data_IF_384031188298
#
_entry.id   IF_384031188298
#
_cell.length_a   1.000
_cell.length_b   1.000
_cell.length_c   1.000
_cell.angle_alpha   90.00
_cell.angle_beta   90.00
_cell.angle_gamma   90.00
#
_symmetry.space_group_name_H-M   'P 1'
#
loop_
_entity.id
_entity.type
_entity.pdbx_description
1 polymer ?
#
# COMPACT_ATOMS: atom_id res chain seq x y z
N UNK A 1 -5.50 3.49 -25.68
CA UNK A 1 -4.29 2.98 -24.23
C UNK A 1 -4.67 2.06 -23.54
N UNK A 2 -5.87 1.82 -22.91
CA UNK A 2 -6.68 0.19 -22.91
C UNK A 2 -6.29 -0.76 -23.07
N UNK A 3 -6.31 -0.94 -24.90
CA UNK A 3 -6.36 -2.22 -25.87
C UNK A 3 -4.94 -2.62 -25.67
N UNK A 4 -3.98 -1.63 -25.61
CA UNK A 4 -2.78 -1.68 -25.65
C UNK A 4 -1.67 -1.57 -24.50
N UNK A 5 -1.90 -1.29 -23.59
CA UNK A 5 -1.38 -1.42 -22.32
C UNK A 5 -0.73 -2.54 -21.91
N UNK A 6 0.28 -2.68 -21.55
CA UNK A 6 0.63 -3.71 -20.43
C UNK A 6 -0.17 -4.31 -19.43
N UNK A 7 -1.06 -5.11 -19.20
CA UNK A 7 -1.67 -5.71 -17.80
C UNK A 7 -1.28 -5.29 -16.96
N UNK A 8 -0.09 -5.25 -16.75
CA UNK A 8 0.80 -5.09 -15.45
C UNK A 8 0.25 -3.29 -15.14
N UNK A 9 0.46 -2.82 -16.31
CA UNK A 9 0.00 -1.28 -16.07
C UNK A 9 -1.47 -0.95 -15.55
N UNK A 10 -2.39 -1.80 -16.48
CA UNK A 10 -3.81 -2.29 -16.19
C UNK A 10 -4.19 -1.96 -14.83
N UNK A 11 -3.45 -3.01 -14.02
CA UNK A 11 -3.12 -3.41 -12.50
C UNK A 11 -3.23 -2.57 -11.70
N UNK A 12 -1.72 -2.00 -12.32
CA UNK A 12 -1.64 -0.70 -11.34
C UNK A 12 -3.14 0.54 -11.42
N UNK A 13 -3.65 0.83 -12.47
CA UNK A 13 -4.66 1.50 -12.39
C UNK A 13 -5.97 1.27 -11.58
N UNK A 14 -5.93 -0.21 -11.88
CA UNK A 14 -6.97 -1.04 -11.50
C UNK A 14 -7.01 -0.69 -9.37
N UNK A 15 -5.94 -1.16 -8.93
CA UNK A 15 -5.00 -1.51 -7.70
C UNK A 15 -5.39 0.42 -7.34
N UNK A 16 -4.47 1.45 -8.32
CA UNK A 16 -4.97 2.83 -7.02
C UNK A 16 -6.40 3.13 -7.20
N UNK A 17 -6.82 3.23 -8.17
CA UNK A 17 -8.54 4.01 -8.78
C UNK A 17 -9.32 2.93 -7.38
N UNK A 18 -9.02 2.15 -7.25
CA UNK A 18 -9.77 0.96 -5.69
C UNK A 18 -9.35 1.73 -4.66
N UNK A 19 -8.12 1.65 -4.32
CA UNK A 19 -7.63 2.11 -3.05
C UNK A 19 -7.74 3.50 -2.54
N UNK A 20 -7.52 4.69 -3.46
CA UNK A 20 -7.44 5.97 -3.08
C UNK A 20 -8.92 6.86 -3.78
N UNK A 21 -9.42 6.59 -4.67
CA UNK A 21 -10.38 7.79 -5.07
C UNK A 21 -11.51 7.59 -4.22
N UNK A 22 -12.20 6.90 -3.13
CA UNK A 22 -12.65 7.10 -2.10
C UNK A 22 -12.19 7.54 -0.65
N UNK A 23 -10.46 7.31 -0.48
CA UNK A 23 -10.12 7.34 0.48
C UNK A 23 -9.95 9.37 0.60
N UNK A 24 -9.90 9.89 -1.12
CA UNK A 24 -9.37 11.44 -0.98
C UNK A 24 -10.74 11.67 -0.80
N UNK A 25 -11.97 10.99 -1.36
CA UNK A 25 -12.89 12.02 -1.17
C UNK A 25 -13.40 12.04 0.45
N UNK A 26 -12.93 11.29 1.30
CA UNK A 26 -13.21 10.56 2.59
C UNK A 26 -12.15 11.90 2.99
N UNK A 27 -10.87 12.06 2.66
CA UNK A 27 -10.05 13.33 2.95
C UNK A 27 -10.60 14.64 2.97
N UNK A 28 -11.45 14.88 2.20
CA UNK A 28 -12.45 16.48 2.30
C UNK A 28 -12.94 16.26 3.52
N UNK A 29 -13.67 15.17 4.22
CA UNK A 29 -14.14 15.13 5.42
C UNK A 29 -13.46 15.39 6.59
N UNK A 30 -11.98 14.98 6.41
CA UNK A 30 -10.91 15.49 7.49
C UNK A 30 -10.23 17.01 7.22
N UNK A 31 -10.09 17.06 6.10
CA UNK A 31 -10.09 18.92 5.83
C UNK A 31 -11.38 19.95 6.60
N UNK A 32 -12.67 19.23 6.12
CA UNK A 32 -13.84 19.82 6.81
C UNK A 32 -13.51 20.02 8.56
N UNK A 33 -13.13 18.96 8.77
CA UNK A 33 -13.05 18.81 10.63
C UNK A 33 -11.32 19.83 11.05
N UNK A 34 -11.07 20.27 10.19
CA UNK A 34 -9.43 21.45 10.01
C UNK A 34 -10.14 22.58 10.18
N UNK A 35 -11.29 22.99 8.53
CA UNK A 35 -12.25 23.69 8.54
C UNK A 35 -12.74 24.38 9.63
N UNK A 36 -13.44 23.50 10.31
CA UNK A 36 -14.54 23.65 11.47
C UNK A 36 -14.10 23.89 12.99
N UNK A 37 -13.12 23.05 12.89
CA UNK A 37 -12.20 22.89 14.56
C UNK A 37 -10.94 23.35 14.71
N UNK A 38 -10.38 23.82 14.00
CA UNK A 38 -8.79 24.24 13.37
C UNK A 38 -9.12 25.58 15.07
N UNK A 39 -8.01 25.46 15.53
CA UNK A 39 -8.10 26.82 16.24
C UNK A 39 -7.05 27.88 15.62
N UNK A 40 -6.21 27.87 14.76
CA UNK A 40 -5.63 28.93 13.88
C UNK A 40 -6.43 28.81 12.63
N UNK A 41 -6.31 30.36 12.64
CA UNK A 41 -7.57 31.06 11.69
C UNK A 41 -6.65 30.53 10.05
N UNK A 42 -5.87 30.70 10.19
CA UNK A 42 -5.03 30.13 8.78
C UNK A 42 -5.09 28.71 8.25
N UNK A 43 -5.21 27.96 8.98
CA UNK A 43 -5.42 26.41 9.26
C UNK A 43 -7.05 26.34 8.90
N UNK A 44 -7.74 26.92 9.51
CA UNK A 44 -9.45 27.08 8.71
C UNK A 44 -9.72 27.43 7.51
N UNK A 45 -8.61 28.46 7.01
CA UNK A 45 -9.03 29.29 5.71
C UNK A 45 -8.03 27.79 4.28
N UNK A 46 -7.20 27.60 4.93
CA UNK A 46 -6.30 26.94 4.32
C UNK A 46 -7.03 25.35 4.43
N UNK A 47 -7.42 24.67 5.35
CA UNK A 47 -8.72 23.82 5.14
C UNK A 47 -10.00 23.69 4.62
N UNK A 48 -10.36 24.95 4.01
CA UNK A 48 -11.48 25.27 3.45
C UNK A 48 -11.15 25.02 1.72
N UNK A 49 -9.89 25.24 1.59
CA UNK A 49 -9.11 24.87 -0.11
C UNK A 49 -8.59 23.58 0.10
N UNK A 50 -8.38 23.07 1.34
CA UNK A 50 -8.00 21.64 1.26
C UNK A 50 -9.49 20.30 1.11
N UNK A 51 -10.28 21.28 1.90
CA UNK A 51 -12.13 20.30 1.65
C UNK A 51 -12.57 20.43 -0.14
N UNK A 52 -11.74 21.46 -0.69
CA UNK A 52 -12.12 21.55 -2.28
C UNK A 52 -11.63 20.67 -2.91
N UNK A 53 -9.81 20.59 -2.46
CA UNK A 53 -8.94 19.77 -3.36
C UNK A 53 -9.31 18.79 -3.36
N UNK A 54 -9.59 17.80 -2.39
CA UNK A 54 -10.17 16.53 -1.98
C UNK A 54 -11.50 16.37 -2.63
N UNK A 55 -12.58 16.93 -2.52
CA UNK A 55 -13.44 17.08 -3.64
C UNK A 55 -13.14 16.97 -4.91
N UNK A 56 -12.15 17.70 -5.45
CA UNK A 56 -11.71 17.56 -6.65
C UNK A 56 -10.88 16.26 -7.28
N UNK A 57 -10.31 15.83 -6.38
CA UNK A 57 -9.69 14.12 -6.11
C UNK A 57 -10.34 13.08 -6.37
N UNK A 58 -11.54 12.81 -5.19
CA UNK A 58 -12.29 12.03 -5.65
C UNK A 58 -12.98 11.96 -6.68
N UNK A 59 -13.59 13.18 -6.99
CA UNK A 59 -14.46 13.08 -8.28
C UNK A 59 -13.78 12.99 -9.62
N UNK A 60 -12.64 13.29 -9.93
CA UNK A 60 -11.67 12.98 -11.25
C UNK A 60 -11.41 11.63 -11.30
N UNK A 61 -10.74 11.07 -9.48
CA UNK A 61 -10.79 9.76 -9.92
C UNK A 61 -11.84 8.68 -9.59
N UNK A 62 -13.19 9.14 -9.48
CA UNK A 62 -14.24 8.55 -9.94
C UNK A 62 -14.14 8.50 -11.37
N UNK A 63 -14.13 9.83 -11.90
CA UNK A 63 -14.45 10.11 -13.36
C UNK A 63 -13.99 9.08 -14.48
N UNK A 64 -12.42 9.20 -14.22
CA UNK A 64 -11.06 8.34 -15.11
C UNK A 64 -11.46 7.30 -15.50
N UNK A 65 -11.36 6.54 -13.93
CA UNK A 65 -11.61 5.07 -14.46
C UNK A 65 -13.50 4.76 -14.70
N UNK A 66 -14.15 5.12 -14.42
CA UNK A 66 -15.40 5.19 -14.92
C UNK A 66 -15.58 4.97 -16.60
N UNK A 67 -14.85 5.39 -17.29
CA UNK A 67 -14.85 5.10 -18.52
C UNK A 67 -14.56 3.53 -19.19
N UNK A 68 -13.86 2.51 -18.48
CA UNK A 68 -12.95 1.53 -18.09
C UNK A 68 -14.20 0.50 -17.27
N UNK A 69 -15.29 1.20 -17.09
CA UNK A 69 -16.25 -0.18 -16.25
C UNK A 69 -16.61 -0.70 -17.43
N UNK A 70 -17.14 -0.30 -18.52
CA UNK A 70 -18.13 -1.26 -19.35
C UNK A 70 -16.62 -2.51 -19.93
N UNK A 71 -15.69 -2.40 -20.05
CA UNK A 71 -14.29 -3.26 -20.51
C UNK A 71 -14.05 -4.18 -19.73
N UNK A 72 -13.98 -3.70 -18.62
CA UNK A 72 -13.49 -5.06 -17.02
C UNK A 72 -14.15 -4.14 -16.05
N UNK A 73 -15.02 -5.01 -15.10
CA UNK A 73 -15.41 -4.85 -13.43
C UNK A 73 -14.79 -4.95 -13.35
N UNK A 74 -13.35 -5.28 -12.81
CA UNK A 74 -12.45 -5.21 -12.12
C UNK A 74 -12.09 -3.14 -11.78
N UNK A 75 -12.91 -2.39 -12.88
CA UNK A 75 -12.83 -1.02 -12.86
C UNK A 75 -14.29 -0.52 -12.00
N UNK A 76 -15.00 -0.75 -11.71
CA UNK A 76 -16.29 -0.72 -10.61
C UNK A 76 -15.38 -0.58 -9.17
N UNK A 77 -14.56 -1.21 -8.94
CA UNK A 77 -13.75 -1.36 -7.52
C UNK A 77 -13.24 0.36 -7.31
N UNK A 78 -13.17 1.31 -8.21
CA UNK A 78 -12.76 2.53 -8.28
C UNK A 78 -13.90 3.29 -7.08
N UNK A 79 -15.19 2.16 -7.17
CA UNK A 79 -16.16 3.08 -6.46
C UNK A 79 -16.88 2.08 -5.55
N UNK A 80 -16.89 0.56 -5.95
CA UNK A 80 -16.81 -0.60 -5.18
C UNK A 80 -15.91 -0.70 -3.74
N UNK A 81 -14.93 -0.63 -3.82
CA UNK A 81 -13.66 -1.37 -2.73
C UNK A 81 -14.36 -0.64 -1.23
N UNK A 82 -14.78 0.40 -0.99
CA UNK A 82 -14.40 1.09 0.34
C UNK A 82 -16.06 0.51 1.12
N UNK A 83 -16.81 0.00 -0.01
CA UNK A 83 -18.10 -0.62 0.38
C UNK A 83 -18.04 -2.25 0.69
N UNK A 84 -16.78 -2.73 0.36
CA UNK A 84 -16.72 -4.05 0.69
C UNK A 84 -16.06 -4.30 2.10
N UNK A 85 -15.87 -5.79 2.33
CA UNK A 85 -15.07 -6.06 3.34
C UNK A 85 -13.68 -6.76 3.13
N UNK A 86 -13.51 -6.59 1.60
CA UNK A 86 -12.03 -7.00 0.94
C UNK A 86 -11.43 -6.71 1.81
N UNK A 87 -9.74 -7.61 1.85
CA UNK A 87 -8.80 -7.12 2.74
C UNK A 87 -7.58 -6.15 2.70
N UNK A 88 -7.76 -5.96 1.25
CA UNK A 88 -6.72 -4.47 1.50
C UNK A 88 -8.19 -3.30 1.35
N UNK A 89 -9.16 -3.36 1.18
CA UNK A 89 -10.19 -2.49 1.26
C UNK A 89 -10.15 -2.19 2.85
N UNK A 90 -9.98 -3.52 3.84
CA UNK A 90 -10.28 -3.03 5.23
C UNK A 90 -9.08 -2.33 5.87
N UNK A 91 -7.30 -2.84 5.04
CA UNK A 91 -6.55 -2.25 5.24
C UNK A 91 -6.54 -0.72 4.84
N UNK A 92 -6.74 -0.20 3.50
CA UNK A 92 -6.93 1.06 3.17
C UNK A 92 -7.85 1.78 4.51
N UNK A 93 -9.21 1.51 4.68
CA UNK A 93 -9.84 2.03 5.80
C UNK A 93 -9.25 2.02 7.01
N UNK A 94 -8.66 1.22 7.56
CA UNK A 94 -7.96 1.35 8.39
C UNK A 94 -6.64 1.99 8.51
N UNK A 95 -6.18 2.49 8.05
CA UNK A 95 -4.81 3.41 7.86
C UNK A 95 -5.14 4.73 7.82
N UNK A 96 -6.56 5.16 6.79
CA UNK A 96 -7.45 6.60 6.77
C UNK A 96 -7.86 7.07 7.61
N UNK A 97 -8.61 5.88 8.48
CA UNK A 97 -9.37 6.18 9.24
C UNK A 97 -9.09 6.65 10.41
N UNK A 98 -8.00 5.80 10.98
CA UNK A 98 -6.84 6.25 11.45
C UNK A 98 -5.97 7.60 11.47
N UNK A 99 -5.35 7.95 10.37
CA UNK A 99 -4.68 9.27 10.38
C UNK A 99 -5.25 10.20 10.50
N UNK A 100 -6.92 9.95 9.64
CA UNK A 100 -7.49 11.82 9.99
C UNK A 100 -9.16 11.42 9.99
N UNK A 101 -9.74 10.35 9.83
CA UNK A 101 -11.83 9.93 10.22
C UNK A 101 -11.53 10.22 11.28
N UNK A 102 -10.91 9.79 12.50
CA UNK A 102 -10.88 9.57 13.77
C UNK A 102 -10.20 10.36 14.63
N UNK A 103 -9.54 11.38 13.73
CA UNK A 103 -8.57 12.63 15.02
C UNK A 103 -9.10 13.75 15.58
N UNK A 104 -8.56 14.72 15.95
CA UNK A 104 -8.86 16.13 16.15
C UNK A 104 -8.42 16.54 15.21
N UNK A 105 -8.41 18.13 15.05
CA UNK A 105 -8.35 19.10 14.22
C UNK A 105 -6.63 19.16 14.14
N UNK A 106 -5.68 18.91 15.39
CA UNK A 106 -4.46 19.06 14.99
C UNK A 106 -3.68 18.05 15.16
N UNK A 107 -4.17 17.08 15.45
CA UNK A 107 -3.64 15.46 14.75
C UNK A 107 -3.83 15.22 13.89
N UNK A 108 -4.97 15.78 12.79
CA UNK A 108 -5.51 15.91 11.30
C UNK A 108 -4.14 16.42 10.77
N UNK A 109 -3.98 17.59 11.15
CA UNK A 109 -3.18 18.59 10.81
C UNK A 109 -1.27 18.11 10.61
N UNK A 110 -1.16 17.18 11.62
CA UNK A 110 0.25 16.32 11.62
C UNK A 110 0.52 15.44 10.90
N UNK A 111 -0.52 14.47 11.03
CA UNK A 111 -0.81 12.82 11.06
C UNK A 111 -0.80 12.66 9.47
N UNK A 112 -1.78 13.70 8.78
CA UNK A 112 -2.35 13.42 7.50
C UNK A 112 -1.54 14.55 6.50
N UNK A 113 -1.53 15.80 6.76
CA UNK A 113 -1.06 16.34 6.06
C UNK A 113 0.65 16.83 6.11
N UNK A 114 1.03 16.73 7.18
CA UNK A 114 2.65 16.34 7.47
C UNK A 114 3.05 15.17 7.31
N UNK A 115 2.39 14.17 8.12
CA UNK A 115 3.43 12.84 7.88
C UNK A 115 2.82 11.95 6.62
N UNK A 116 1.40 11.83 6.28
CA UNK A 116 1.15 11.11 5.00
C UNK A 116 1.70 11.79 3.27
N UNK A 117 1.12 13.12 3.91
CA UNK A 117 0.91 13.74 2.68
C UNK A 117 2.26 14.52 1.95
N UNK A 118 2.45 14.71 2.79
CA UNK A 118 3.90 15.59 2.78
C UNK A 118 5.18 14.57 2.36
N UNK A 119 5.04 13.33 3.52
CA UNK A 119 5.94 12.41 3.26
C UNK A 119 6.04 11.82 2.46
N UNK A 120 4.54 10.79 1.81
CA UNK A 120 4.85 9.93 0.85
C UNK A 120 4.18 9.79 0.07
N UNK A 121 2.39 10.69 -0.10
CA UNK A 121 1.80 10.66 -1.27
C UNK A 121 2.31 11.70 -2.32
N UNK A 122 3.01 13.35 -1.86
CA UNK A 122 3.56 14.06 -2.99
C UNK A 122 4.69 13.67 -3.28
N UNK A 123 5.11 12.62 -2.93
CA UNK A 123 6.94 12.12 -3.98
C UNK A 123 5.75 10.91 -4.61
N UNK A 124 5.29 10.15 -4.41
CA UNK A 124 4.47 8.88 -4.55
C UNK A 124 4.08 9.23 -6.25
N UNK A 125 3.29 10.57 -6.26
CA UNK A 125 2.35 11.18 -7.35
C UNK A 125 3.29 11.60 -8.11
N UNK A 126 4.45 12.17 -7.86
CA UNK A 126 4.90 12.38 -9.01
C UNK A 126 6.32 11.30 -9.44
N UNK A 127 6.31 10.40 -8.76
CA UNK A 127 6.99 8.73 -9.47
C UNK A 127 5.93 8.28 -10.40
N UNK A 128 4.68 8.21 -10.03
CA UNK A 128 4.13 7.28 -10.71
C UNK A 128 3.67 8.36 -11.49
N UNK A 129 3.34 9.37 -11.74
CA UNK A 129 3.25 10.36 -13.02
C UNK A 129 4.14 9.84 -14.18
N UNK A 130 5.41 9.67 -13.63
CA UNK A 130 6.73 9.79 -14.35
C UNK A 130 6.56 8.59 -14.87
N UNK A 131 6.35 7.13 -14.13
CA UNK A 131 6.00 5.99 -14.29
C UNK A 131 5.08 5.85 -15.98
N UNK A 132 3.81 6.48 -15.67
CA UNK A 132 2.46 6.38 -16.65
C UNK A 132 2.99 6.80 -17.81
N UNK A 133 3.30 8.28 -17.58
CA UNK A 133 4.35 9.02 -19.30
C UNK A 133 5.39 7.70 -19.83
N UNK A 134 6.37 6.77 -18.61
CA UNK A 134 7.13 6.21 -19.82
C UNK A 134 6.31 4.85 -20.07
N UNK A 135 5.21 4.69 -19.58
CA UNK A 135 4.12 3.72 -19.87
C UNK A 135 3.55 4.15 -21.15
N UNK A 136 3.27 5.33 -21.45
CA UNK A 136 2.80 5.90 -22.31
C UNK A 136 1.23 6.27 -22.34
N UNK A 137 0.63 6.23 -20.90
CA UNK A 137 -0.12 6.67 -20.37
C UNK A 137 -0.44 7.90 -19.95
N UNK A 138 -0.45 9.16 -21.12
CA UNK A 138 -0.39 10.50 -21.06
C UNK A 138 -1.92 10.96 -19.92
N UNK A 139 -2.85 10.17 -19.93
CA UNK A 139 -4.00 10.74 -19.35
C UNK A 139 -3.80 10.38 -18.08
N UNK A 140 -3.51 8.77 -17.54
CA UNK A 140 -2.87 9.19 -16.10
C UNK A 140 -1.89 9.87 -15.68
N UNK A 141 -0.95 10.06 -16.54
CA UNK A 141 0.18 10.99 -15.97
C UNK A 141 -0.16 12.70 -15.97
N UNK A 142 -1.28 12.95 -16.90
CA UNK A 142 -1.50 14.06 -16.62
C UNK A 142 -2.54 14.57 -15.27
N UNK A 143 -3.60 13.08 -15.03
CA UNK A 143 -4.37 13.62 -13.82
C UNK A 143 -3.29 13.67 -12.43
N UNK A 144 -2.52 12.58 -12.25
CA UNK A 144 -2.11 12.52 -11.13
C UNK A 144 -0.82 13.69 -11.26
N UNK A 145 -0.35 14.14 -11.95
CA UNK A 145 0.38 15.38 -12.17
C UNK A 145 -0.25 16.65 -11.67
N UNK A 146 -1.53 16.88 -11.55
CA UNK A 146 -2.76 17.80 -11.83
C UNK A 146 -2.94 17.53 -10.38
N UNK A 147 -3.36 16.34 -10.00
CA UNK A 147 -3.96 15.88 -8.31
C UNK A 147 -2.29 16.45 -7.43
N UNK A 148 -1.24 16.40 -7.61
CA UNK A 148 -0.30 16.68 -7.23
C UNK A 148 0.27 18.14 -6.58
N UNK A 149 -0.18 19.00 -7.63
CA UNK A 149 -0.13 20.64 -7.54
C UNK A 149 -1.20 20.87 -6.73
N UNK A 150 -2.29 20.00 -6.35
CA UNK A 150 -3.10 21.16 -5.13
C UNK A 150 -2.47 20.03 -4.04
N UNK A 151 -2.42 18.79 -3.69
CA UNK A 151 -1.59 18.21 -2.47
C UNK A 151 -0.69 19.18 -2.11
N UNK A 152 0.54 19.66 -2.68
CA UNK A 152 1.11 20.57 -2.44
C UNK A 152 1.26 21.98 -1.50
N UNK A 153 -0.08 22.23 -1.84
CA UNK A 153 -1.39 23.38 -1.11
C UNK A 153 -1.38 23.18 0.27
N UNK A 154 -2.57 22.29 0.15
CA UNK A 154 -3.23 21.66 1.62
C UNK A 154 -1.93 21.04 2.27
N UNK A 155 -1.10 20.39 2.08
CA UNK A 155 -0.45 19.34 3.10
C UNK A 155 0.38 19.84 4.05
N UNK A 156 0.90 21.76 3.35
CA UNK A 156 1.70 22.46 4.21
C UNK A 156 1.20 22.90 5.21
N UNK A 157 -0.24 22.64 5.55
CA UNK A 157 -0.79 22.87 7.21
C UNK A 157 -0.15 22.40 8.15
N UNK A 158 0.56 21.12 8.02
CA UNK A 158 1.07 20.49 9.31
C UNK A 158 2.83 21.11 9.78
N UNK A 159 2.79 21.56 8.73
CA UNK A 159 4.52 22.25 9.09
C UNK A 159 4.24 22.90 10.37
N UNK A 160 3.45 24.13 10.05
CA UNK A 160 3.22 25.42 11.05
C UNK A 160 2.42 24.85 12.52
N UNK A 161 1.70 23.68 12.25
CA UNK A 161 1.00 23.15 13.35
C UNK A 161 2.13 22.65 14.27
N UNK A 162 3.41 22.13 13.71
CA UNK A 162 4.10 21.23 14.58
C UNK A 162 4.44 22.15 15.03
N UNK A 163 5.44 23.21 14.26
CA UNK A 163 5.94 24.17 14.77
C UNK A 163 5.28 25.03 16.33
N UNK A 164 3.94 25.38 16.11
CA UNK A 164 3.39 25.33 17.76
C UNK A 164 3.55 24.48 18.39
N UNK A 165 2.79 23.73 18.15
CA UNK A 165 3.29 22.44 19.13
C UNK A 165 4.70 22.09 19.77
N UNK A 166 5.87 22.47 19.23
CA UNK A 166 7.36 22.20 19.72
C UNK A 166 7.31 23.52 20.54
N UNK A 167 7.04 25.25 19.83
CA UNK A 167 7.22 26.30 20.78
C UNK A 167 6.23 26.22 22.20
N UNK A 168 5.29 25.43 22.28
CA UNK A 168 4.45 24.99 23.58
C UNK A 168 4.65 24.06 24.27
N UNK A 169 5.65 23.35 24.21
CA UNK A 169 6.11 22.28 25.51
C UNK A 169 5.68 21.11 24.89
N UNK A 170 5.12 20.98 23.73
CA UNK A 170 4.28 19.15 22.92
C UNK A 170 5.38 18.35 22.56
N UNK A 171 6.39 18.65 22.41
CA UNK A 171 7.12 18.07 21.39
C UNK A 171 6.85 16.41 21.54
N UNK A 172 6.77 15.39 22.93
CA UNK A 172 6.85 14.23 23.13
C UNK A 172 5.43 13.89 22.07
N UNK A 173 4.62 14.48 22.10
CA UNK A 173 2.99 14.47 21.43
C UNK A 173 3.10 14.95 19.85
N UNK A 174 4.25 15.65 19.78
CA UNK A 174 3.95 15.78 18.23
C UNK A 174 4.83 14.80 17.34
N UNK A 175 6.31 14.35 18.36
CA UNK A 175 6.87 13.32 17.70
C UNK A 175 5.75 11.81 17.70
N UNK A 176 5.61 11.85 19.12
CA UNK A 176 4.32 10.58 18.63
C UNK A 176 3.89 10.68 17.94
N UNK A 177 2.71 11.24 17.54
CA UNK A 177 1.72 11.63 16.00
C UNK A 177 2.60 11.30 15.03
N UNK A 178 3.60 11.95 14.91
CA UNK A 178 4.59 11.65 13.69
C UNK A 178 4.71 10.26 13.27
N UNK A 179 6.00 9.93 14.73
CA UNK A 179 6.01 8.27 14.67
C UNK A 179 4.86 7.56 14.17
N UNK A 180 3.53 7.53 14.92
CA UNK A 180 2.38 6.46 14.28
C UNK A 180 2.17 6.87 12.99
N UNK A 181 2.27 8.09 12.47
CA UNK A 181 1.70 8.33 11.13
C UNK A 181 2.78 7.78 9.78
N UNK A 182 3.89 7.54 10.18
CA UNK A 182 5.39 7.43 9.96
C UNK A 182 4.64 5.45 9.37
N UNK A 183 5.04 5.02 10.43
CA UNK A 183 4.61 3.65 10.70
C UNK A 183 3.48 3.44 9.78
N UNK A 184 2.66 3.91 10.05
CA UNK A 184 1.02 3.45 9.65
C UNK A 184 0.89 3.82 8.08
N UNK A 185 1.66 4.97 7.16
CA UNK A 185 1.74 4.71 5.77
C UNK A 185 2.56 4.23 5.05
N UNK A 186 4.01 3.72 5.82
CA UNK A 186 4.64 3.19 5.75
C UNK A 186 4.16 1.62 4.79
N UNK A 187 3.35 0.72 5.68
CA UNK A 187 2.66 -0.11 5.47
C UNK A 187 2.09 -0.08 4.24
N UNK A 188 1.49 0.64 4.00
CA UNK A 188 0.23 0.53 2.99
C UNK A 188 1.33 1.23 1.72
N UNK A 189 2.29 1.79 2.01
CA UNK A 189 2.94 2.26 0.72
C UNK A 189 3.96 1.29 -0.13
N UNK A 190 4.23 0.36 1.22
CA UNK A 190 4.94 -0.80 0.53
C UNK A 190 4.23 -1.76 0.12
N UNK A 191 3.28 -1.79 0.15
CA UNK A 191 1.97 -2.59 -0.53
C UNK A 191 1.75 -1.93 -1.93
N UNK A 192 1.03 -1.10 -1.81
CA UNK A 192 1.07 0.25 -3.16
C UNK A 192 1.83 0.27 -4.19
N UNK A 193 2.80 0.94 -3.95
CA UNK A 193 3.92 1.80 -4.63
C UNK A 193 5.02 0.69 -4.79
N UNK A 194 5.36 -0.11 -4.07
CA UNK A 194 6.12 -0.72 -3.96
C UNK A 194 6.07 -2.14 -4.85
N UNK A 195 5.20 -2.54 -5.10
CA UNK A 195 4.91 -4.15 -5.79
C UNK A 195 4.39 -2.93 -7.09
N UNK A 196 3.91 -2.15 -7.10
CA UNK A 196 4.04 -1.25 -8.41
C UNK A 196 5.41 -1.11 -9.54
N UNK A 197 5.73 -0.45 -8.59
CA UNK A 197 7.21 -0.17 -8.74
C UNK A 197 7.97 -1.29 -9.80
N UNK A 198 8.52 -2.04 -8.78
CA UNK A 198 9.36 -3.08 -8.43
C UNK A 198 8.65 -4.80 -9.28
N UNK A 199 7.56 -4.65 -9.63
CA UNK A 199 6.82 -5.96 -10.06
C UNK A 199 5.98 -5.45 -11.33
N UNK A 200 4.79 -4.58 -11.41
CA UNK A 200 3.71 -4.24 -12.18
C UNK A 200 4.05 -3.63 -13.33
N UNK A 201 5.36 -2.63 -13.17
CA UNK A 201 6.19 -1.73 -14.25
C UNK A 201 6.72 -2.21 -15.05
N UNK A 202 6.21 -2.62 -16.61
CA UNK A 202 7.16 -3.66 -17.10
C UNK A 202 8.76 -3.18 -16.86
N UNK A 203 9.34 -3.89 -17.08
CA UNK A 203 11.07 -3.91 -16.94
C UNK A 203 11.65 -2.77 -17.22
N UNK A 204 11.34 -2.62 -18.62
CA UNK A 204 11.87 -1.73 -19.88
C UNK A 204 11.79 -0.40 -19.11
N UNK A 205 10.95 -0.24 -18.42
CA UNK A 205 10.26 1.15 -17.94
C UNK A 205 10.08 1.23 -16.77
N UNK A 206 11.14 0.54 -16.02
CA UNK A 206 11.23 0.40 -14.38
C UNK A 206 13.10 1.71 -13.96
N UNK A 207 12.87 3.14 -14.05
CA UNK A 207 13.63 4.14 -13.89
C UNK A 207 14.48 4.09 -12.84
N UNK A 208 14.14 3.77 -12.02
CA UNK A 208 14.78 2.94 -10.57
C UNK A 208 13.47 1.90 -9.94
N UNK A 209 14.63 1.60 -8.22
CA UNK A 209 13.56 0.42 -7.85
C UNK A 209 13.40 1.17 -6.52
N UNK A 210 12.06 0.54 -6.02
CA UNK A 210 10.93 1.15 -4.79
C UNK A 210 12.15 1.68 -3.72
N UNK A 211 13.49 0.77 -3.16
CA UNK A 211 14.08 1.42 -2.18
C UNK A 211 15.21 2.27 -3.24
N UNK A 212 15.49 2.24 -3.74
CA UNK A 212 16.35 3.79 -4.57
C UNK A 212 15.35 4.84 -4.06
N UNK A 213 13.92 4.49 -5.04
CA UNK A 213 13.28 5.82 -4.42
C UNK A 213 13.04 6.23 -3.40
N UNK A 214 12.60 5.15 -2.37
CA UNK A 214 12.36 5.77 -1.26
C UNK A 214 13.52 6.25 -0.48
N UNK A 215 14.82 5.60 -0.84
CA UNK A 215 16.04 6.21 -0.33
C UNK A 215 16.56 7.64 -0.84
N UNK A 216 16.02 8.04 -1.83
CA UNK A 216 16.26 9.18 -2.32
C UNK A 216 14.93 10.25 -1.80
N UNK A 217 14.08 10.12 -1.66
CA UNK A 217 12.95 10.99 -1.88
C UNK A 217 12.38 10.96 -0.23
N UNK A 218 12.49 9.85 0.52
CA UNK A 218 11.74 9.29 1.69
C UNK A 218 12.49 9.70 2.67
N UNK A 219 13.62 9.16 2.63
CA UNK A 219 15.20 9.19 3.25
C UNK A 219 15.33 10.46 3.59
N UNK A 220 15.76 11.15 1.94
CA UNK A 220 16.76 11.98 1.30
C UNK A 220 15.95 13.53 2.14
N UNK A 221 14.87 13.62 2.22
CA UNK A 221 13.65 14.76 1.64
C UNK A 221 13.01 14.54 3.65
N UNK A 222 12.76 13.64 3.84
CA UNK A 222 11.49 13.62 4.73
C UNK A 222 12.69 13.43 6.67
N UNK A 223 13.80 13.35 6.27
CA UNK A 223 14.63 13.01 7.45
C UNK A 223 15.00 14.82 8.08
N UNK A 224 15.58 15.41 6.63
CA UNK A 224 15.56 16.54 6.61
C UNK A 224 15.05 17.81 7.48
N UNK A 225 13.97 17.29 6.83
CA UNK A 225 12.37 18.02 7.28
C UNK A 225 12.12 17.79 8.58
N UNK A 226 11.95 16.50 9.16
CA UNK A 226 12.06 16.20 10.52
C UNK A 226 12.72 17.12 11.51
N UNK A 227 14.04 16.93 11.04
CA UNK A 227 15.33 17.90 11.82
C UNK A 227 15.01 19.00 11.63
N UNK A 228 15.00 20.24 10.76
CA UNK A 228 14.82 21.27 10.39
C UNK A 228 13.50 21.50 11.48
N UNK A 229 12.69 21.18 11.54
CA UNK A 229 11.57 21.16 12.74
C UNK A 229 11.40 21.29 14.13
N UNK A 230 12.73 20.59 14.31
CA UNK A 230 13.70 20.36 15.71
C UNK A 230 12.61 18.91 16.23
N UNK A 231 12.41 18.14 15.33
CA UNK A 231 11.47 16.61 15.69
C UNK A 231 13.08 16.04 15.88
N UNK A 232 12.93 14.37 16.48
CA UNK A 232 14.00 13.81 16.16
C UNK A 232 13.38 12.71 15.08
N UNK A 233 14.44 11.90 14.16
CA UNK A 233 14.11 10.52 13.82
C UNK A 233 13.26 9.53 14.55
N UNK A 234 12.38 8.79 14.18
CA UNK A 234 11.51 8.16 14.73
C UNK A 234 12.04 6.89 15.63
N UNK A 235 12.09 6.32 16.24
CA UNK A 235 12.78 5.38 17.50
C UNK A 235 13.56 4.09 16.08
N UNK A 236 12.54 3.82 14.97
CA UNK A 236 12.90 2.89 14.53
C UNK A 236 12.84 2.82 13.29
N UNK A 237 13.02 4.09 13.04
CA UNK A 237 13.99 4.55 11.44
C UNK A 237 14.94 3.32 10.75
N UNK A 238 15.91 3.02 12.01
CA UNK A 238 16.81 1.77 11.22
C UNK A 238 16.21 0.94 10.36
N UNK A 239 15.07 0.34 11.63
CA UNK A 239 14.36 -0.86 11.27
C UNK A 239 13.55 -0.57 9.81
N UNK A 240 13.10 0.41 10.02
CA UNK A 240 12.20 1.40 8.23
C UNK A 240 13.11 0.76 7.32
N UNK A 241 14.29 1.48 7.39
CA UNK A 241 15.21 1.39 6.44
C UNK A 241 15.64 -0.06 6.30
N UNK A 242 15.80 -1.03 6.83
CA UNK A 242 15.85 -2.37 6.93
C UNK A 242 14.75 -3.16 5.90
N UNK A 243 13.53 -2.32 6.30
CA UNK A 243 12.34 -2.93 5.91
C UNK A 243 12.19 -2.87 4.03
N UNK A 244 13.40 -1.77 3.48
CA UNK A 244 13.39 -1.43 2.28
C UNK A 244 13.58 -1.97 1.33
N UNK A 245 14.68 -3.00 2.20
CA UNK A 245 15.07 -4.49 0.73
C UNK A 245 14.09 -5.58 1.05
N UNK A 246 13.07 -5.80 1.96
CA UNK A 246 12.58 -6.78 1.70
C UNK A 246 10.79 -6.50 1.82
N UNK A 247 9.95 -5.52 2.39
CA UNK A 247 8.87 -5.59 2.83
C UNK A 247 7.80 -5.80 1.79
N UNK A 248 8.07 -4.96 0.52
CA UNK A 248 7.42 -5.19 -0.60
C UNK A 248 7.49 -6.30 -0.98
N UNK A 249 8.60 -6.83 -0.94
CA UNK A 249 8.78 -8.16 -1.89
C UNK A 249 7.80 -9.10 -1.12
N UNK A 250 7.44 -9.34 0.17
CA UNK A 250 7.03 -10.15 1.12
C UNK A 250 5.19 -9.73 0.67
N UNK A 251 5.21 -8.54 0.70
CA UNK A 251 3.80 -8.24 0.27
C UNK A 251 3.15 -8.48 -1.39
N UNK A 252 4.34 -8.28 -2.47
CA UNK A 252 4.45 -9.10 -3.56
C UNK A 252 4.26 -10.72 -4.02
N UNK A 253 4.76 -11.27 -2.73
CA UNK A 253 4.73 -12.53 -3.27
C UNK A 253 3.30 -12.92 -2.25
N UNK A 254 3.06 -12.09 -1.02
CA UNK A 254 1.19 -12.23 -0.55
C UNK A 254 0.51 -11.90 -1.38
N UNK A 255 0.60 -11.38 -2.29
CA UNK A 255 -0.69 -10.42 -3.10
C UNK A 255 -1.11 -11.60 -4.47
N UNK A 256 0.13 -11.77 -5.20
CA UNK A 256 0.16 -12.98 -5.51
C UNK A 256 -0.27 -14.20 -5.56
N UNK A 257 0.44 -14.91 -4.58
CA UNK A 257 -0.09 -16.10 -4.12
C UNK A 257 -1.67 -16.18 -3.77
N UNK A 258 -2.10 -15.18 -2.92
CA UNK A 258 -3.43 -14.82 -2.29
C UNK A 258 -4.56 -14.49 -3.69
N UNK A 259 -4.07 -14.31 -4.93
CA UNK A 259 -4.36 -12.68 -5.96
C UNK A 259 -5.97 -13.39 -6.24
N UNK A 260 -6.37 -14.72 -5.72
CA UNK A 260 -8.03 -14.68 -6.05
C UNK A 260 -8.71 -13.98 -4.95
N UNK A 261 -8.23 -13.10 -3.87
CA UNK A 261 -8.54 -12.30 -3.16
C UNK A 261 -8.74 -10.61 -3.24
N UNK A 262 -7.87 -10.33 -4.08
CA UNK A 262 -8.06 -9.33 -4.47
C UNK A 262 -8.90 -8.45 -6.17
N UNK A 263 -9.00 -7.17 -6.47
CA UNK A 263 -9.54 -6.81 -7.39
C UNK A 263 -9.02 -6.69 -8.65
N UNK A 264 -7.65 -6.52 -8.90
CA UNK A 264 -6.81 -6.38 -9.68
C UNK A 264 -5.97 -7.67 -10.31
N UNK A 265 -5.64 -7.97 -11.61
CA UNK A 265 -4.84 -9.02 -11.72
C UNK A 265 -3.35 -8.60 -11.22
N UNK A 266 -2.77 -9.44 -10.19
CA UNK A 266 -1.20 -8.80 -9.78
C UNK A 266 0.02 -9.73 -10.77
N UNK A 267 0.61 -8.50 -11.64
CA UNK A 267 1.46 -9.01 -12.40
C UNK A 267 2.65 -9.93 -11.24
N UNK A 268 3.16 -11.42 -12.34
CA UNK A 268 4.15 -11.42 -11.28
C UNK A 268 5.18 -10.90 -10.96
N UNK A 269 5.63 -10.54 -12.36
CA UNK A 269 7.13 -9.70 -12.39
C UNK A 269 8.63 -10.63 -12.82
N UNK A 270 8.57 -12.26 -12.81
CA UNK A 270 9.01 -13.18 -12.91
C UNK A 270 10.08 -13.99 -14.18
N UNK A 271 10.04 -13.02 -14.98
CA UNK A 271 10.42 -13.68 -15.98
C UNK A 271 12.35 -13.96 -15.80
N UNK A 272 13.04 -14.36 -16.38
CA UNK A 272 14.54 -14.52 -16.02
C UNK A 272 15.24 -12.90 -15.85
N UNK A 273 15.27 -12.10 -17.20
CA UNK A 273 15.36 -10.49 -17.16
C UNK A 273 14.84 -10.27 -15.73
N UNK A 274 13.94 -10.41 -15.45
CA UNK A 274 13.12 -9.36 -14.28
C UNK A 274 13.59 -10.00 -12.89
N UNK A 275 13.79 -11.19 -13.05
CA UNK A 275 14.90 -12.05 -11.62
C UNK A 275 15.96 -11.62 -11.91
N UNK A 276 16.99 -10.96 -12.60
CA UNK A 276 18.46 -10.71 -12.69
C UNK A 276 18.23 -9.42 -12.32
N UNK A 277 17.36 -8.19 -12.73
CA UNK A 277 17.06 -7.28 -12.26
C UNK A 277 16.90 -7.38 -10.77
N UNK A 278 16.07 -8.03 -10.27
CA UNK A 278 15.55 -7.76 -8.71
C UNK A 278 16.75 -8.10 -7.99
N UNK A 279 17.55 -9.29 -8.79
CA UNK A 279 18.92 -9.19 -8.06
C UNK A 279 20.24 -8.27 -8.04
N UNK A 280 19.71 -7.48 -8.83
CA UNK A 280 20.82 -6.53 -9.31
C UNK A 280 20.54 -4.82 -7.89
N UNK A 281 19.50 -5.25 -7.98
CA UNK A 281 19.01 -3.81 -7.20
C UNK A 281 18.83 -4.44 -5.58
N UNK A 282 18.48 -5.53 -5.18
CA UNK A 282 18.34 -6.35 -4.35
C UNK A 282 18.99 -7.75 -3.92
N UNK A 283 20.59 -7.53 -3.77
CA UNK A 283 21.61 -8.51 -3.76
C UNK A 283 21.05 -9.43 -2.84
N UNK A 284 20.74 -11.14 -2.82
CA UNK A 284 20.50 -12.21 -2.37
C UNK A 284 18.63 -12.56 -2.70
N UNK A 285 18.79 -11.58 -3.27
CA UNK A 285 17.02 -11.89 -3.75
C UNK A 285 16.64 -13.21 -4.65
N UNK A 286 17.01 -13.72 -5.65
CA UNK A 286 16.90 -15.01 -5.28
C UNK A 286 17.48 -16.33 -4.35
N UNK A 287 18.25 -15.78 -3.60
CA UNK A 287 18.76 -17.09 -2.11
C UNK A 287 17.65 -16.71 -1.19
N UNK A 288 16.87 -16.08 -1.53
CA UNK A 288 15.28 -15.38 -0.41
C UNK A 288 14.34 -15.74 -0.99
N UNK A 289 13.75 -14.69 -1.63
CA UNK A 289 12.70 -15.11 -2.72
C UNK A 289 12.37 -15.48 -3.43
N UNK A 290 13.44 -15.84 -4.53
CA UNK A 290 13.36 -16.38 -5.75
C UNK A 290 13.06 -17.67 -5.63
N UNK A 291 13.54 -18.08 -3.95
CA UNK A 291 13.53 -19.44 -3.69
C UNK A 291 12.05 -19.87 -3.47
N UNK A 292 11.15 -19.00 -3.09
CA UNK A 292 9.56 -19.38 -2.94
C UNK A 292 9.38 -19.34 -4.41
N UNK A 293 9.38 -18.39 -5.32
CA UNK A 293 9.50 -18.19 -6.61
C UNK A 293 9.85 -19.20 -7.70
N UNK A 294 10.74 -20.21 -7.09
CA UNK A 294 11.11 -21.37 -8.09
C UNK A 294 10.11 -22.47 -8.04
N UNK A 295 9.53 -22.51 -6.57
CA UNK A 295 8.79 -23.51 -6.10
C UNK A 295 7.19 -23.10 -6.80
N UNK A 296 6.96 -22.22 -7.24
CA UNK A 296 5.95 -21.35 -7.93
C UNK A 296 6.27 -22.07 -9.69
N UNK A 297 7.39 -21.26 -10.11
CA UNK A 297 7.54 -22.15 -11.13
C UNK A 297 7.72 -22.97 -11.78
N UNK A 298 8.07 -23.86 -10.97
CA UNK A 298 8.35 -25.38 -11.08
C UNK A 298 6.93 -26.02 -10.94
N UNK A 299 5.81 -25.61 -10.64
CA UNK A 299 4.64 -25.76 -10.17
C UNK A 299 3.98 -25.51 -11.51
N UNK A 300 4.11 -24.51 -12.29
CA UNK A 300 3.36 -23.79 -13.61
C UNK A 300 3.81 -24.39 -14.82
N UNK A 301 5.42 -24.86 -14.44
CA UNK A 301 5.86 -25.91 -15.73
C UNK A 301 5.42 -27.43 -15.86
N UNK A 302 5.02 -27.74 -14.67
CA UNK A 302 4.64 -29.16 -14.05
C UNK A 302 3.04 -29.23 -14.19
N UNK A 303 2.76 -28.20 -15.15
CA UNK A 303 1.08 -28.11 -15.05
C UNK A 303 0.08 -28.16 -13.50
N UNK A 304 0.73 -27.93 -12.31
CA UNK A 304 0.80 -28.24 -10.98
C UNK A 304 -0.25 -26.71 -10.63
N UNK A 305 -1.24 -26.00 -11.33
CA UNK A 305 -1.71 -25.12 -11.05
C UNK A 305 -2.47 -24.38 -10.02
N UNK A 306 -2.77 -25.60 -9.20
CA UNK A 306 -3.43 -25.52 -8.01
C UNK A 306 -2.75 -25.61 -6.96
N UNK A 307 -1.62 -25.48 -6.95
CA UNK A 307 -0.45 -25.99 -5.68
C UNK A 307 0.25 -24.12 -5.88
N UNK A 308 -0.23 -22.91 -6.84
CA UNK A 308 0.16 -21.64 -7.02
C UNK A 308 -0.86 -20.63 -5.97
N UNK A 309 -1.87 -21.12 -5.38
CA UNK A 309 -3.10 -20.57 -4.86
C UNK A 309 -3.58 -21.19 -3.35
N UNK A 310 -4.20 -20.62 -2.48
CA UNK A 310 -4.13 -20.72 -1.21
C UNK A 310 -5.20 -21.46 -0.51
N UNK A 311 -4.95 -22.56 0.36
CA UNK A 311 -6.06 -23.40 0.71
C UNK A 311 -6.54 -22.78 2.28
N UNK A 312 -5.77 -21.53 2.36
CA UNK A 312 -5.90 -21.09 3.99
C UNK A 312 -6.05 -19.56 3.92
N UNK A 313 -6.44 -18.89 4.66
CA UNK A 313 -5.92 -17.34 4.86
C UNK A 313 -4.75 -17.34 5.64
N UNK A 314 -4.45 -16.35 5.28
CA UNK A 314 -2.80 -15.88 5.97
C UNK A 314 -2.85 -15.21 7.49
N UNK A 315 -1.96 -14.98 8.42
CA UNK A 315 -2.30 -14.35 9.29
C UNK A 315 -2.11 -12.99 9.14
N UNK A 316 -3.23 -12.82 9.65
CA UNK A 316 -3.27 -10.83 9.36
C UNK A 316 -2.76 -9.95 10.76
N UNK A 317 -2.29 -8.79 10.43
CA UNK A 317 -1.68 -8.19 11.52
C UNK A 317 -2.45 -7.24 12.03
N UNK A 318 -3.28 -7.44 13.17
CA UNK A 318 -4.27 -6.38 14.26
C UNK A 318 -3.79 -5.00 14.32
N UNK A 319 -2.77 -4.32 13.68
CA UNK A 319 -2.11 -3.08 12.89
C UNK A 319 -3.02 -2.76 11.78
N UNK A 320 -2.08 -3.04 10.63
CA UNK A 320 -2.12 -2.73 9.14
C UNK A 320 -2.78 -3.27 8.47
N UNK A 321 -3.90 -4.43 8.84
CA UNK A 321 -4.59 -5.24 8.46
C UNK A 321 -3.90 -6.13 7.34
N UNK A 322 -2.31 -6.16 7.13
CA UNK A 322 -2.11 -6.57 6.39
C UNK A 322 -1.45 -8.28 6.57
N UNK A 323 -1.05 -9.02 5.92
CA UNK A 323 -0.31 -10.36 5.94
C UNK A 323 1.08 -10.52 6.72
N UNK A 324 1.23 -11.02 8.04
CA UNK A 324 2.45 -11.21 8.64
C UNK A 324 3.29 -12.15 7.78
N UNK A 325 4.72 -11.70 7.22
CA UNK A 325 5.46 -11.80 6.55
C UNK A 325 6.80 -11.40 6.06
N UNK A 326 7.66 -11.48 5.89
CA UNK A 326 9.34 -11.26 5.68
C UNK A 326 9.83 -11.88 4.91
N UNK A 327 10.94 -11.81 5.08
CA UNK A 327 12.17 -12.48 4.41
C UNK A 327 12.35 -14.13 4.55
N UNK A 328 12.17 -14.91 3.06
CA UNK A 328 11.76 -16.44 2.71
C UNK A 328 13.13 -17.09 2.30
N UNK A 329 13.13 -17.90 2.05
CA UNK A 329 14.70 -18.63 1.76
C UNK A 329 15.21 -18.73 2.85
N UNK A 330 17.26 -18.70 2.06
CA UNK A 330 17.90 -19.10 3.36
C UNK A 330 18.48 -18.06 3.99
N UNK A 331 17.37 -16.69 3.81
CA UNK A 331 17.81 -15.55 5.09
C UNK A 331 16.50 -15.73 5.73
N UNK A 332 16.07 -16.92 6.26
CA UNK A 332 14.30 -16.52 6.58
C UNK A 332 14.12 -15.98 7.82
N UNK A 333 13.41 -14.66 7.89
CA UNK A 333 13.28 -14.14 9.22
C UNK A 333 11.69 -13.77 9.77
N UNK A 334 10.64 -14.35 8.85
CA UNK A 334 9.58 -14.50 9.03
C UNK A 334 9.44 -14.54 11.34
N UNK A 335 8.41 -13.25 11.58
CA UNK A 335 8.36 -13.02 13.11
C UNK A 335 7.09 -12.58 13.36
N UNK A 336 6.28 -13.22 14.24
CA UNK A 336 4.58 -12.42 14.93
C UNK A 336 5.45 -11.80 16.32
N UNK A 337 5.15 -10.77 16.39
CA UNK A 337 4.94 -9.75 17.25
C UNK A 337 4.06 -10.07 18.27
N UNK A 338 3.34 -11.08 19.21
CA UNK A 338 2.30 -11.25 19.95
C UNK A 338 2.14 -10.07 20.92
N UNK A 339 1.20 -9.90 21.44
CA UNK A 339 0.74 -9.46 22.74
C UNK A 339 -0.67 -9.09 22.99
N UNK A 340 -0.81 -10.27 24.44
CA UNK A 340 -2.16 -10.05 25.14
C UNK A 340 -2.63 -9.11 25.75
N UNK A 341 -3.28 -8.68 25.39
CA UNK A 341 -4.29 -7.55 26.31
C UNK A 341 -5.53 -7.60 26.44
N UNK A 342 -6.32 -7.79 27.96
CA UNK A 342 -7.45 -7.63 28.13
C UNK A 342 -8.11 -9.17 27.81
N UNK A 343 -7.46 -10.32 27.78
CA UNK A 343 -7.59 -11.63 27.68
C UNK A 343 -7.95 -12.45 25.94
N UNK A 344 -7.35 -11.17 24.98
CA UNK A 344 -7.53 -11.05 23.81
C UNK A 344 -5.72 -11.23 23.48
N UNK A 345 -5.55 -12.52 22.20
CA UNK A 345 -4.24 -12.12 21.57
C UNK A 345 -4.09 -11.68 20.66
N UNK A 346 -3.30 -10.52 20.12
CA UNK A 346 -3.55 -9.57 18.99
C UNK A 346 -1.94 -10.04 18.73
N UNK A 347 -1.80 -10.19 17.18
CA UNK A 347 -0.57 -10.83 16.18
C UNK A 347 -0.11 -9.28 15.35
N UNK A 348 1.20 -8.98 15.20
CA UNK A 348 1.75 -7.33 14.79
C UNK A 348 2.83 -8.41 13.92
N UNK A 349 2.93 -7.70 12.63
CA UNK A 349 4.27 -8.18 11.69
C UNK A 349 5.26 -7.88 12.17
N UNK A 350 5.44 -6.59 12.72
CA UNK A 350 6.55 -5.73 13.22
C UNK A 350 6.40 -5.20 14.91
N UNK A 351 7.58 -4.97 15.62
CA UNK A 351 8.12 -4.69 16.70
C UNK A 351 6.88 -2.93 16.67
N UNK A 352 7.29 -2.46 15.09
CA UNK A 352 6.63 -1.17 14.91
C UNK A 352 5.23 -0.88 15.15
N UNK A 353 4.53 -2.22 14.71
CA UNK A 353 3.01 -2.39 14.01
C UNK A 353 2.47 -2.14 16.07
N UNK A 354 3.37 -3.41 16.92
CA UNK A 354 3.12 -3.37 18.04
C UNK A 354 2.77 -2.07 19.20
N UNK A 355 4.08 -1.81 19.15
CA UNK A 355 3.89 -0.31 19.65
C UNK A 355 2.74 0.91 19.07
N UNK A 356 2.32 0.71 18.23
CA UNK A 356 1.11 1.45 17.48
C UNK A 356 0.00 1.13 18.43
N UNK A 357 0.16 0.34 18.56
CA UNK A 357 -1.04 -0.69 19.15
C UNK A 357 -0.67 0.23 20.76
N UNK A 358 0.05 -0.17 21.34
CA UNK A 358 0.64 0.01 22.72
C UNK A 358 0.48 1.28 22.89
N UNK A 359 0.48 2.52 21.98
CA UNK A 359 0.49 4.22 21.99
C UNK A 359 -1.01 4.47 22.48
N UNK A 360 -1.87 3.72 21.70
CA UNK A 360 -3.36 4.05 22.74
C UNK A 360 -4.28 2.87 21.81
N UNK A 361 -4.09 1.91 22.61
CA UNK A 361 -4.77 -0.09 22.62
C UNK A 361 -6.41 0.38 23.09
N UNK A 362 -6.73 1.55 23.44
CA UNK A 362 -8.11 1.51 23.55
C UNK A 362 -8.83 1.88 21.89
N UNK A 363 -8.22 2.70 21.08
CA UNK A 363 -8.69 2.93 20.00
C UNK A 363 -8.36 1.67 19.08
N UNK A 364 -8.17 0.59 19.42
CA UNK A 364 -7.64 -0.43 18.36
C UNK A 364 -8.33 -1.73 19.32
N UNK A 365 -8.22 -2.25 20.81
CA UNK A 365 -8.60 -2.99 21.00
C UNK A 365 -10.22 -3.97 20.58
N UNK A 366 -10.92 -3.09 20.45
CA UNK A 366 -11.90 -3.99 19.60
C UNK A 366 -12.31 -4.27 18.08
N UNK A 367 -11.16 -3.78 17.63
CA UNK A 367 -11.30 -3.99 16.23
C UNK A 367 -10.96 -5.51 15.52
N UNK A 368 -11.50 -6.16 14.85
CA UNK A 368 -11.74 -7.23 14.23
C UNK A 368 -10.77 -7.33 12.80
N UNK A 369 -9.69 -8.19 12.34
CA UNK A 369 -9.04 -8.09 11.33
C UNK A 369 -9.92 -9.13 10.69
N UNK A 370 -10.03 -9.70 9.74
CA UNK A 370 -10.65 -10.85 8.41
C UNK A 370 -10.42 -11.80 8.97
N UNK A 371 -9.52 -12.29 9.52
CA UNK A 371 -9.04 -13.67 10.00
C UNK A 371 -9.81 -13.74 11.65
N UNK A 372 -9.68 -12.32 12.25
CA UNK A 372 -10.47 -12.46 13.95
C UNK A 372 -11.65 -12.78 13.39
N UNK A 373 -12.29 -12.02 12.37
CA UNK A 373 -14.04 -12.23 12.13
C UNK A 373 -14.25 -14.17 11.59
N UNK A 374 -13.52 -14.12 10.70
CA UNK A 374 -13.61 -15.79 10.57
C UNK A 374 -13.57 -16.79 11.46
N UNK A 375 -12.74 -16.70 12.87
CA UNK A 375 -12.65 -17.74 13.74
C UNK A 375 -13.35 -17.20 14.62
N UNK A 376 -13.77 -16.00 14.67
CA UNK A 376 -15.61 -15.85 14.99
C UNK A 376 -16.70 -16.50 15.04
N UNK A 377 -16.49 -17.15 13.87
CA UNK A 377 -17.77 -17.57 12.71
C UNK A 377 -18.40 -16.20 12.46
N UNK A 378 -17.50 -15.06 12.42
CA UNK A 378 -18.68 -14.18 11.58
C UNK A 378 -19.10 -14.30 9.92
N UNK A 379 -17.96 -15.07 9.52
CA UNK A 379 -18.11 -15.52 7.48
C UNK A 379 -18.68 -16.91 7.70
N UNK A 380 -19.92 -16.57 6.54
CA UNK A 380 -19.93 -17.88 6.61
C UNK A 380 -20.44 -18.28 5.11
N UNK A 381 -20.09 -19.57 4.31
CA UNK A 381 -19.69 -20.41 5.20
C UNK A 381 -18.56 -20.26 5.46
N UNK A 382 -18.09 -21.30 7.27
CA UNK A 382 -16.48 -20.91 7.25
C UNK A 382 -15.48 -22.09 6.52
N UNK A 383 -15.52 -20.73 5.33
CA UNK A 383 -14.44 -22.01 4.10
C UNK A 383 -14.11 -20.68 3.28
N UNK A 384 -12.77 -20.88 2.46
CA UNK A 384 -12.70 -19.64 1.56
C UNK A 384 -13.09 -19.64 0.50
N UNK A 385 -14.56 -19.92 0.38
CA UNK A 385 -15.59 -19.75 -0.80
C UNK A 385 -16.76 -18.59 0.32
N UNK A 386 -16.66 -19.01 1.59
CA UNK A 386 -17.05 -18.08 2.33
C UNK A 386 -16.62 -16.41 2.59
N UNK A 387 -15.26 -16.75 2.54
CA UNK A 387 -14.70 -15.69 2.53
C UNK A 387 -14.74 -14.84 1.47
N UNK A 388 -14.43 -14.87 0.45
CA UNK A 388 -14.53 -14.43 -0.81
C UNK A 388 -15.90 -14.04 -1.47
N UNK A 389 -16.84 -13.91 -0.68
CA UNK A 389 -18.20 -13.86 -0.48
C UNK A 389 -18.42 -12.69 0.33
N UNK A 390 -17.85 -12.99 1.27
CA UNK A 390 -17.92 -11.78 2.81
C UNK A 390 -17.03 -10.58 2.28
N UNK A 391 -15.92 -10.92 1.74
CA UNK A 391 -15.41 -9.73 0.54
C UNK A 391 -15.88 -9.23 -0.42
N UNK A 392 -17.15 -9.56 -0.84
CA UNK A 392 -18.13 -9.13 -1.99
C UNK A 392 -17.31 -9.17 -3.38
N UNK A 393 -16.39 -10.31 -3.66
CA UNK A 393 -15.90 -10.14 -4.69
C UNK A 393 -16.83 -11.34 -5.63
N UNK A 394 -16.99 -10.98 -6.88
CA UNK A 394 -17.77 -11.89 -8.07
C UNK A 394 -16.48 -12.00 -8.96
N UNK A 395 -17.32 -13.11 -9.96
CA UNK A 395 -16.54 -13.77 -10.53
C UNK A 395 -16.43 -12.68 -11.86
N UNK A 396 -15.11 -12.48 -12.67
CA UNK A 396 -15.04 -11.38 -13.26
C UNK A 396 -14.22 -10.28 -12.51
N UNK A 397 -14.30 -10.33 -11.25
CA UNK A 397 -13.83 -9.43 -10.47
C UNK A 397 -12.38 -9.84 -9.66
N UNK A 398 -12.52 -10.92 -9.22
CA UNK A 398 -11.35 -12.16 -8.78
C UNK A 398 -10.35 -11.68 -9.58
N UNK A 399 -8.74 -11.47 -8.52
CA UNK A 399 -7.85 -11.29 -9.30
C UNK A 399 -7.38 -12.62 -9.73
N UNK A 400 -6.22 -12.80 -11.00
CA UNK A 400 -5.47 -13.80 -11.43
C UNK A 400 -4.45 -13.00 -11.81
N UNK A 401 -3.28 -13.73 -12.23
CA UNK A 401 -1.73 -13.32 -12.76
C UNK A 401 -2.24 -12.61 -14.27
N UNK A 402 -1.47 -11.41 -14.11
CA UNK A 402 -1.69 -9.71 -14.92
C UNK A 402 -1.10 -10.88 -16.50
N UNK A 403 -0.13 -11.89 -16.76
CA UNK A 403 -0.05 -11.65 -18.19
C UNK A 403 -0.64 -13.59 -18.11
N UNK A 404 -1.41 -13.84 -17.68
CA UNK A 404 -1.82 -15.06 -17.92
C UNK A 404 -1.02 -16.05 -17.56
N UNK A 405 -0.34 -16.16 -16.79
CA UNK A 405 1.25 -17.16 -16.75
C UNK A 405 2.12 -17.05 -17.85
N UNK A 406 2.17 -16.46 -18.91
CA UNK A 406 2.95 -16.16 -20.36
C UNK A 406 4.11 -16.02 -19.97
N UNK A 407 4.53 -15.22 -19.06
CA UNK A 407 6.12 -15.34 -18.26
C UNK A 407 6.66 -16.85 -18.09
N UNK A 408 5.87 -18.06 -17.71
CA UNK A 408 6.31 -19.01 -17.57
C UNK A 408 7.37 -19.59 -18.28
N UNK A 409 7.09 -19.67 -19.86
CA UNK A 409 6.93 -20.02 -21.34
C UNK A 409 8.98 -19.74 -21.29
N UNK A 410 8.91 -18.12 -20.92
CA UNK A 410 10.71 -18.24 -20.69
C UNK A 410 11.58 -19.28 -19.89
N UNK A 411 11.01 -19.69 -18.81
CA UNK A 411 11.33 -20.61 -18.33
C UNK A 411 11.47 -22.10 -19.27
N UNK A 412 10.64 -22.55 -19.60
CA UNK A 412 10.49 -23.16 -20.99
C UNK A 412 10.95 -23.67 -21.77
N UNK A 413 11.50 -22.88 -22.40
CA UNK A 413 12.14 -22.14 -23.66
C UNK A 413 14.11 -22.25 -23.19
N UNK A 414 14.23 -21.57 -21.93
CA UNK A 414 15.72 -21.96 -21.45
C UNK A 414 15.95 -23.66 -21.23
N UNK A 415 15.01 -24.52 -20.35
CA UNK A 415 15.21 -25.66 -20.26
C UNK A 415 15.41 -26.52 -21.29
N UNK A 416 14.77 -26.13 -22.38
CA UNK A 416 14.83 -27.17 -24.00
C UNK A 416 16.30 -26.42 -24.04
N UNK A 417 16.75 -25.46 -24.15
CA UNK A 417 18.04 -24.88 -24.70
C UNK A 417 19.04 -25.26 -23.86
N UNK A 418 18.99 -25.61 -22.10
CA UNK A 418 20.03 -26.32 -21.86
C UNK A 418 19.72 -27.86 -22.01
N UNK A 419 18.86 -28.60 -22.34
CA UNK A 419 18.85 -30.10 -22.72
C UNK A 419 19.39 -30.22 -24.02
N UNK A 420 19.60 -29.20 -24.84
CA UNK A 420 19.90 -29.43 -26.26
C UNK A 420 21.34 -29.20 -26.48
N UNK A 421 22.23 -28.06 -25.49
CA UNK A 421 23.33 -28.20 -25.47
C UNK A 421 23.84 -29.09 -24.16
#
# INVERSE_FOLDING_TARGET
MFENADPGWLSILKAHYGAIALGEYAAMSAEARMARFGRAPGMRNMATFGMLDENRHGQLQLYFPHDYCPKDRQFDWAHKAYHTNEWAAIAARSTFDDLFMSRSAIEIAVMLTFAFETGFTNMQFLGLAADAAEAGDFTFASLISSIQTDESRHAQIGGPALQILLANGRKEQAQQLVDVAIARAWRLFSLLTGTSMDYATPLQHRKESFKAFVTEWIVGQFERTLIDLGLDLPWYWDQMINEFDYQHHAYQLSIWFWRPTIWWNPAAGMTPDCRDWLEEKYSGWNDTFGKAWDVIIDNLLAGRKELTVPETLPIVCNMSQLPICAVPGSGWNVRDYPLEYNGRTYHFNSEIDRWVFQQDPVRYRDHLTLVDRFLAGLIQPPDLRGALRYMNLAPGEIGDDAHQYAWVEAYRRQGEENNTA
#
